data_IF_480553360114
#
_entry.id   IF_480553360114
#
_cell.length_a   1.000
_cell.length_b   1.000
_cell.length_c   1.000
_cell.angle_alpha   90.00
_cell.angle_beta   90.00
_cell.angle_gamma   90.00
#
_symmetry.space_group_name_H-M   'P 1'
#
loop_
_entity.id
_entity.type
_entity.pdbx_description
1 polymer ?
#
# COMPACT_ATOMS: atom_id res chain seq x y z
N UNK A 1 -9.36 -11.65 22.31
CA UNK A 1 -8.31 -12.75 21.50
C UNK A 1 -9.17 -13.83 22.24
N UNK A 2 -10.12 -14.45 22.87
CA UNK A 2 -10.82 -15.99 23.07
C UNK A 2 -11.05 -17.04 21.46
N UNK A 3 -11.31 -15.63 20.30
CA UNK A 3 -11.71 -16.51 18.91
C UNK A 3 -10.44 -16.62 18.30
N UNK A 4 -9.26 -16.30 18.41
CA UNK A 4 -8.23 -15.95 17.36
C UNK A 4 -6.88 -16.67 18.00
N UNK A 5 -6.71 -16.90 19.36
CA UNK A 5 -5.96 -17.67 19.73
C UNK A 5 -6.08 -18.69 19.65
N UNK A 6 -7.73 -20.22 19.34
CA UNK A 6 -7.88 -20.98 19.34
C UNK A 6 -7.43 -22.23 18.47
N UNK A 7 -6.18 -22.93 18.19
CA UNK A 7 -5.71 -23.63 16.72
C UNK A 7 -6.61 -24.00 16.18
N UNK A 8 -8.27 -24.64 16.67
CA UNK A 8 -9.00 -25.18 15.86
C UNK A 8 -9.77 -24.10 14.80
N UNK A 9 -10.06 -22.76 15.50
CA UNK A 9 -10.30 -22.13 14.56
C UNK A 9 -9.14 -21.05 13.27
N UNK A 10 -8.07 -21.69 13.47
CA UNK A 10 -7.28 -21.55 12.32
C UNK A 10 -7.41 -22.33 11.22
N UNK A 11 -7.95 -23.64 11.45
CA UNK A 11 -8.54 -24.48 10.20
C UNK A 11 -9.69 -23.53 9.69
N UNK A 12 -10.79 -22.71 10.19
CA UNK A 12 -11.92 -22.46 9.64
C UNK A 12 -11.62 -21.14 8.51
N UNK A 13 -10.02 -20.83 8.58
CA UNK A 13 -9.79 -19.25 8.15
C UNK A 13 -9.28 -20.11 6.67
N UNK A 14 -10.12 -19.21 5.48
CA UNK A 14 -9.97 -19.55 4.19
C UNK A 14 -8.28 -18.72 3.85
N UNK A 15 -7.84 -17.56 4.31
CA UNK A 15 -6.57 -16.89 4.24
C UNK A 15 -6.03 -16.47 5.67
N UNK A 16 -4.53 -16.53 6.21
CA UNK A 16 -3.62 -16.13 7.04
C UNK A 16 -3.17 -14.87 6.95
N UNK A 17 -3.50 -13.82 7.92
CA UNK A 17 -3.07 -12.62 7.95
C UNK A 17 -1.58 -13.23 8.88
N UNK A 18 -0.47 -11.79 7.94
CA UNK A 18 0.89 -11.96 8.33
C UNK A 18 1.03 -10.02 8.95
N UNK A 19 1.29 -10.10 10.25
CA UNK A 19 1.16 -8.58 11.00
C UNK A 19 2.92 -8.60 10.62
N UNK A 20 3.68 -7.73 10.15
CA UNK A 20 5.08 -6.77 10.12
C UNK A 20 5.28 -5.90 10.67
N UNK A 21 5.58 -5.47 11.08
CA UNK A 21 6.51 -3.83 11.46
C UNK A 21 7.54 -3.92 10.82
N UNK A 22 8.10 -3.32 9.47
CA UNK A 22 9.71 -2.98 8.96
C UNK A 22 10.20 -1.92 9.56
N UNK A 23 11.47 -1.79 9.38
CA UNK A 23 12.13 -0.72 10.07
C UNK A 23 13.15 0.16 9.25
N UNK A 24 13.54 0.98 9.57
CA UNK A 24 14.31 2.20 8.51
C UNK A 24 13.32 1.99 6.89
N UNK A 25 12.19 2.40 7.06
CA UNK A 25 11.49 2.70 5.77
C UNK A 25 12.81 4.15 5.28
N UNK A 26 12.51 5.10 6.29
CA UNK A 26 13.11 6.48 5.97
C UNK A 26 14.18 6.49 5.23
N UNK A 27 15.24 5.42 5.69
CA UNK A 27 16.41 5.40 5.23
C UNK A 27 16.86 4.27 4.11
N UNK A 28 15.32 4.24 3.29
CA UNK A 28 15.76 3.62 1.93
C UNK A 28 14.66 2.29 1.87
N UNK A 29 13.50 2.02 2.82
CA UNK A 29 12.90 0.84 2.85
C UNK A 29 13.51 -0.66 3.19
N UNK A 30 14.89 -0.53 3.77
CA UNK A 30 15.49 -1.48 4.69
C UNK A 30 14.99 -2.62 5.20
N UNK A 31 14.30 -2.59 6.13
CA UNK A 31 13.27 -3.36 6.61
C UNK A 31 12.70 -4.07 5.63
N UNK A 32 11.76 -3.74 5.16
CA UNK A 32 10.95 -4.48 3.51
C UNK A 32 11.87 -4.91 2.73
N UNK A 33 12.93 -4.07 2.57
CA UNK A 33 14.21 -4.86 1.84
C UNK A 33 14.49 -6.14 2.07
N UNK A 34 14.92 -6.17 3.04
CA UNK A 34 15.72 -7.06 3.90
C UNK A 34 14.54 -8.33 4.24
N UNK A 35 13.45 -7.82 4.26
CA UNK A 35 12.04 -8.60 4.62
C UNK A 35 12.30 -9.73 3.00
N UNK A 36 11.78 -8.58 1.76
CA UNK A 36 11.77 -9.69 0.72
C UNK A 36 12.86 -10.36 0.01
N UNK A 37 14.42 -10.10 0.26
CA UNK A 37 15.36 -10.83 0.13
C UNK A 37 15.15 -12.24 0.62
N UNK A 38 14.60 -12.38 2.17
CA UNK A 38 14.45 -13.13 2.85
C UNK A 38 13.83 -14.02 2.10
N UNK A 39 12.48 -13.52 1.84
CA UNK A 39 11.27 -14.08 1.56
C UNK A 39 11.61 -14.88 0.37
N UNK A 40 12.64 -14.17 -0.90
CA UNK A 40 12.62 -14.56 -2.24
C UNK A 40 13.78 -16.22 -2.06
N UNK A 41 14.44 -15.44 -0.85
CA UNK A 41 15.54 -17.22 -0.71
C UNK A 41 15.13 -18.34 -0.67
N UNK A 42 15.31 -19.35 -1.23
CA UNK A 42 15.11 -20.68 -1.26
C UNK A 42 15.94 -21.14 -0.22
N UNK A 43 14.51 -21.89 0.69
CA UNK A 43 15.13 -22.94 1.67
C UNK A 43 15.60 -24.42 1.16
N UNK A 44 16.48 -25.03 1.22
CA UNK A 44 16.92 -26.12 0.56
C UNK A 44 16.19 -26.33 -0.81
N UNK A 45 16.22 -25.65 -1.30
CA UNK A 45 15.92 -25.66 -3.22
C UNK A 45 14.10 -25.70 -3.09
N UNK A 46 13.41 -25.04 -1.95
CA UNK A 46 12.50 -25.38 -1.72
C UNK A 46 11.68 -24.38 -1.50
N UNK A 47 10.29 -23.60 -2.07
CA UNK A 47 9.65 -22.93 -1.92
C UNK A 47 9.12 -22.85 -0.27
N UNK A 48 8.61 -21.61 0.50
CA UNK A 48 8.09 -22.27 1.59
C UNK A 48 6.71 -21.56 1.34
N UNK A 49 5.42 -22.34 2.37
CA UNK A 49 3.78 -22.07 1.48
C UNK A 49 3.31 -20.70 2.14
N UNK A 50 4.61 -19.62 2.28
CA UNK A 50 4.15 -18.19 2.34
C UNK A 50 4.37 -18.18 1.37
N UNK A 51 5.53 -18.12 0.95
CA UNK A 51 6.17 -17.24 -0.73
C UNK A 51 4.97 -18.50 -1.83
N UNK A 52 4.42 -19.51 -1.60
CA UNK A 52 3.64 -20.59 -2.79
C UNK A 52 2.57 -19.75 -2.21
N UNK A 53 1.74 -19.48 -1.64
CA UNK A 53 0.56 -18.98 -1.09
C UNK A 53 0.05 -17.65 -0.66
N UNK A 54 0.61 -16.36 -0.92
CA UNK A 54 1.27 -14.88 -0.40
C UNK A 54 -0.22 -14.58 -1.82
N UNK A 55 -1.22 -14.11 -1.57
CA UNK A 55 -2.60 -13.54 -2.00
C UNK A 55 -2.23 -11.90 -2.09
N UNK A 56 -1.74 -11.88 -1.02
CA UNK A 56 -1.04 -9.30 -1.42
C UNK A 56 -0.91 -9.69 -0.25
N UNK A 57 0.29 -7.91 -0.38
CA UNK A 57 0.50 -7.22 0.98
C UNK A 57 -0.44 -5.88 0.87
N UNK A 58 -0.92 -5.42 2.22
CA UNK A 58 -1.22 -4.06 2.51
C UNK A 58 -0.21 -3.67 3.47
N UNK A 59 -0.08 -2.60 2.82
CA UNK A 59 1.00 -1.20 3.44
C UNK A 59 -0.05 -0.34 4.24
N UNK A 60 0.50 -0.09 5.59
CA UNK A 60 -0.14 0.94 6.07
C UNK A 60 0.76 2.16 6.75
N UNK A 61 0.79 3.46 6.11
CA UNK A 61 1.86 4.60 5.88
C UNK A 61 0.97 5.69 6.64
N UNK A 62 1.70 6.08 7.66
CA UNK A 62 1.06 7.32 7.99
C UNK A 62 -0.16 7.41 8.24
N UNK A 63 -1.33 6.80 8.73
CA UNK A 63 -2.22 6.80 8.36
C UNK A 63 -3.41 7.67 9.44
N UNK A 64 -2.59 8.40 9.69
CA UNK A 64 -3.11 9.54 10.98
C UNK A 64 -2.26 10.65 10.35
N UNK A 65 -2.39 10.80 9.50
CA UNK A 65 -1.07 12.41 9.41
C UNK A 65 -1.96 13.05 8.71
N UNK A 66 -2.60 12.78 7.64
CA UNK A 66 -3.50 13.72 6.72
C UNK A 66 -5.29 13.67 6.90
N UNK A 67 -6.02 14.74 6.28
CA UNK A 67 -7.21 15.07 6.27
C UNK A 67 -8.13 13.62 5.51
N UNK A 68 -7.32 12.85 4.59
CA UNK A 68 -8.03 11.81 4.11
C UNK A 68 -7.34 10.72 3.80
N UNK A 69 -7.98 9.36 4.18
CA UNK A 69 -7.51 8.62 3.92
C UNK A 69 -7.48 7.86 2.42
N UNK A 70 -6.13 7.60 2.42
CA UNK A 70 -6.26 7.11 0.60
C UNK A 70 -5.96 5.54 0.22
N UNK A 71 -6.18 4.75 -0.26
CA UNK A 71 -5.85 3.33 -1.22
C UNK A 71 -5.04 3.65 -2.14
N UNK A 72 -3.71 3.27 -2.56
CA UNK A 72 -3.25 3.47 -3.82
C UNK A 72 -2.50 2.16 -4.24
N UNK A 73 -2.30 1.67 -5.81
CA UNK A 73 -1.63 0.89 -5.87
C UNK A 73 -0.23 1.22 -6.75
N UNK A 74 0.56 0.28 -7.39
CA UNK A 74 1.53 0.47 -7.75
C UNK A 74 1.36 1.77 -8.94
N UNK A 75 2.41 2.83 -9.14
CA UNK A 75 2.56 3.65 -10.40
C UNK A 75 2.52 2.15 -11.79
N UNK A 76 1.53 2.30 -12.81
CA UNK A 76 1.16 1.52 -14.10
C UNK A 76 1.90 2.08 -15.17
N UNK A 77 2.61 3.29 -14.73
CA UNK A 77 3.08 3.83 -16.21
C UNK A 77 4.54 3.15 -16.90
N UNK A 78 4.53 3.54 -17.93
CA UNK A 78 5.47 2.62 -18.62
C UNK A 78 6.74 2.84 -18.57
N UNK A 79 7.28 4.47 -17.97
CA UNK A 79 8.26 4.17 -17.49
C UNK A 79 8.63 3.18 -16.03
N UNK A 80 7.92 3.19 -14.87
CA UNK A 80 8.17 2.33 -14.21
C UNK A 80 7.84 0.85 -14.53
N UNK A 81 7.66 0.52 -15.25
CA UNK A 81 7.28 -0.64 -16.05
C UNK A 81 8.47 -1.23 -16.47
N UNK A 82 9.01 -0.41 -17.35
CA UNK A 82 10.54 -0.42 -17.97
C UNK A 82 11.80 -0.60 -17.00
N UNK A 83 11.39 0.44 -16.20
CA UNK A 83 12.83 0.26 -14.73
C UNK A 83 12.57 -0.46 -13.80
N UNK A 84 11.27 -1.48 -14.20
CA UNK A 84 10.64 -3.28 -12.97
C UNK A 84 10.58 -3.99 -14.01
N UNK A 85 11.31 -4.88 -14.46
CA UNK A 85 10.76 -5.81 -15.59
C UNK A 85 10.36 -6.98 -14.78
N UNK A 86 8.85 -7.11 -14.74
CA UNK A 86 8.03 -8.53 -13.98
C UNK A 86 7.41 -7.78 -12.86
N UNK A 87 7.41 -6.76 -12.55
CA UNK A 87 6.89 -6.24 -11.09
C UNK A 87 5.34 -6.16 -11.27
N UNK A 88 4.74 -6.90 -10.37
CA UNK A 88 3.38 -6.41 -10.45
C UNK A 88 2.20 -5.39 -9.95
N UNK A 89 2.12 -4.15 -11.24
CA UNK A 89 1.66 -3.58 -11.21
C UNK A 89 -0.01 -3.24 -11.16
N UNK A 90 -0.49 -4.98 -10.57
CA UNK A 90 -1.87 -4.99 -10.79
C UNK A 90 -2.46 -3.94 -9.50
N UNK A 91 -3.60 -3.26 -10.29
CA UNK A 91 -4.88 -2.35 -9.08
C UNK A 91 -5.23 -2.91 -8.16
N UNK A 92 -5.68 -4.85 -8.81
CA UNK A 92 -6.95 -5.26 -8.28
C UNK A 92 -6.93 -5.35 -7.02
N UNK A 93 -6.21 -5.37 -5.65
CA UNK A 93 -5.92 -5.48 -4.47
C UNK A 93 -6.47 -4.09 -3.90
N UNK A 94 -5.97 -3.21 -4.60
CA UNK A 94 -6.94 -1.58 -3.70
C UNK A 94 -7.95 -2.01 -4.54
N UNK A 95 -8.31 -1.92 -5.72
CA UNK A 95 -9.29 -1.95 -6.19
C UNK A 95 -11.05 -2.68 -5.00
N UNK A 96 -10.16 -3.92 -4.83
CA UNK A 96 -11.19 -4.54 -4.01
C UNK A 96 -11.82 -4.07 -2.69
N UNK A 97 -9.94 -3.14 -1.87
CA UNK A 97 -10.11 -3.01 -0.71
C UNK A 97 -10.58 -1.69 -0.43
N UNK A 98 -10.88 -0.97 -2.10
CA UNK A 98 -11.63 0.55 -2.29
C UNK A 98 -13.11 0.05 -2.06
N UNK A 99 -12.98 -1.08 -2.92
CA UNK A 99 -14.94 -1.40 -2.85
C UNK A 99 -15.30 -2.07 -1.52
N UNK A 100 -14.54 -2.61 -0.85
CA UNK A 100 -15.12 -3.33 0.65
C UNK A 100 -15.27 -1.87 1.54
N UNK A 101 -14.25 -1.13 1.40
CA UNK A 101 -14.48 0.55 1.94
C UNK A 101 -15.84 1.07 1.92
N UNK A 102 -15.82 1.33 0.45
CA UNK A 102 -17.44 1.68 -0.17
C UNK A 102 -18.63 0.79 0.67
N UNK A 103 -18.31 -0.29 0.48
CA UNK A 103 -19.91 -0.98 1.06
C UNK A 103 -19.98 -0.87 1.94
N UNK A 104 -18.94 -0.89 3.48
CA UNK A 104 -19.00 -0.61 4.82
C UNK A 104 -19.39 0.35 4.76
N UNK A 105 -19.03 1.94 4.12
CA UNK A 105 -19.33 3.22 4.61
C UNK A 105 -20.99 3.47 3.91
N UNK A 106 -21.18 2.59 3.30
CA UNK A 106 -22.97 2.64 3.07
C UNK A 106 -23.57 1.43 3.92
N UNK A 107 -23.56 0.37 4.24
CA UNK A 107 -23.72 -0.29 5.18
C UNK A 107 -23.78 0.46 6.51
N UNK A 108 -23.11 1.22 7.07
CA UNK A 108 -22.96 2.36 8.12
C UNK A 108 -23.59 3.41 7.75
N UNK A 109 -23.59 4.16 7.11
CA UNK A 109 -24.45 5.25 6.70
C UNK A 109 -23.37 5.99 6.97
N UNK A 110 -22.23 5.82 6.92
CA UNK A 110 -21.22 6.70 7.36
C UNK A 110 -20.22 6.81 6.24
N UNK A 111 -20.40 8.23 5.66
CA UNK A 111 -19.39 8.28 4.13
C UNK A 111 -17.63 8.49 4.75
N UNK A 112 -17.40 8.93 6.14
CA UNK A 112 -16.29 8.66 6.64
C UNK A 112 -15.35 8.02 6.19
N UNK A 113 -15.87 6.05 6.56
CA UNK A 113 -15.75 4.97 6.57
C UNK A 113 -15.15 4.86 4.79
N UNK A 114 -15.72 5.36 4.07
CA UNK A 114 -14.86 5.27 2.54
C UNK A 114 -13.29 5.54 2.67
N UNK A 115 -12.54 4.98 1.75
CA UNK A 115 -11.20 4.70 1.47
C UNK A 115 -11.04 5.70 0.36
N UNK A 116 -10.33 6.88 -0.16
CA UNK A 116 -10.59 7.56 -1.68
C UNK A 116 -9.63 7.37 -2.48
N UNK A 117 -9.73 7.92 -2.97
CA UNK A 117 -8.32 7.62 -4.54
C UNK A 117 -8.17 8.95 -5.15
N UNK A 118 -7.13 9.10 -4.86
CA UNK A 118 -6.53 10.76 -5.28
C UNK A 118 -6.53 11.02 -6.43
N UNK A 119 -7.36 11.71 -7.27
CA UNK A 119 -7.08 12.44 -8.40
C UNK A 119 -5.74 12.25 -8.91
N UNK A 120 -5.73 12.52 -10.44
CA UNK A 120 -4.51 12.62 -11.23
C UNK A 120 -3.93 14.36 -10.78
N UNK A 121 -3.54 14.79 -10.14
CA UNK A 121 -3.73 16.48 -10.16
C UNK A 121 -1.93 17.28 -11.52
N UNK A 122 -1.64 15.70 -12.02
CA UNK A 122 -0.77 16.70 -12.77
C UNK A 122 -0.91 15.58 -14.33
N UNK A 123 -1.00 16.53 -15.67
CA UNK A 123 -1.20 15.62 -16.76
C UNK A 123 -0.14 14.38 -17.38
N UNK A 124 1.08 14.44 -16.05
CA UNK A 124 1.78 13.29 -16.67
C UNK A 124 2.35 12.59 -15.37
N UNK A 125 1.64 13.15 -13.94
CA UNK A 125 1.80 12.10 -12.87
C UNK A 125 1.57 10.98 -12.46
N UNK A 126 1.12 10.60 -11.37
CA UNK A 126 0.43 9.60 -11.19
C UNK A 126 -0.97 9.15 -11.30
N UNK A 127 -1.46 8.17 -12.00
CA UNK A 127 -2.82 7.84 -12.27
C UNK A 127 -3.75 7.99 -11.28
N UNK A 128 -4.64 7.92 -11.50
CA UNK A 128 -6.48 8.24 -10.38
C UNK A 128 -5.83 6.29 -9.29
N UNK A 129 -5.21 7.17 -8.21
CA UNK A 129 -5.19 6.12 -6.64
C UNK A 129 -4.08 5.44 -7.43
N UNK A 130 -3.01 5.44 -7.91
CA UNK A 130 -1.28 5.23 -8.20
C UNK A 130 -0.39 5.73 -7.33
N UNK A 131 0.32 5.31 -6.84
CA UNK A 131 1.54 5.76 -6.00
C UNK A 131 2.93 5.22 -6.40
N UNK A 132 3.92 5.94 -6.16
CA UNK A 132 5.27 6.08 -6.62
C UNK A 132 6.22 4.80 -5.26
N UNK A 133 7.18 4.51 -5.53
CA UNK A 133 7.77 3.37 -4.93
C UNK A 133 8.31 4.12 -3.13
N UNK A 134 7.54 4.72 -2.70
CA UNK A 134 8.11 5.51 -1.28
C UNK A 134 7.66 5.00 -0.55
N UNK A 135 7.23 4.31 -0.26
CA UNK A 135 7.32 3.12 0.61
C UNK A 135 7.20 1.56 0.86
N UNK A 136 7.22 1.21 2.35
CA UNK A 136 7.50 -0.13 2.21
C UNK A 136 6.79 -1.50 1.21
N UNK A 137 5.95 -0.69 0.55
CA UNK A 137 4.99 -2.02 -0.84
C UNK A 137 6.05 -2.22 -1.84
N UNK A 138 6.53 -0.96 -2.27
CA UNK A 138 7.72 -0.99 -3.16
C UNK A 138 8.29 -2.82 -3.37
N UNK A 139 9.51 -2.96 -2.27
CA UNK A 139 9.72 -4.23 -3.08
C UNK A 139 9.25 -5.33 -2.56
N UNK A 140 7.67 -5.39 -2.65
CA UNK A 140 6.91 -6.49 -2.74
C UNK A 140 6.29 -6.54 -3.73
N UNK A 141 5.51 -5.48 -4.43
CA UNK A 141 5.32 -5.91 -5.83
C UNK A 141 6.17 -5.56 -6.64
N UNK A 142 7.50 -4.91 -6.74
CA UNK A 142 8.68 -5.22 -7.49
C UNK A 142 9.32 -6.17 -7.57
N UNK A 143 10.17 -6.90 -6.67
CA UNK A 143 10.82 -7.92 -6.62
C UNK A 143 10.03 -9.15 -6.37
N UNK A 144 9.23 -9.38 -5.28
CA UNK A 144 8.27 -10.40 -5.00
C UNK A 144 6.98 -10.69 -5.89
N UNK A 145 6.86 -10.03 -6.72
CA UNK A 145 5.65 -9.90 -7.73
C UNK A 145 4.68 -9.82 -6.84
N UNK A 146 4.27 -9.61 -5.80
CA UNK A 146 2.59 -10.13 -5.12
C UNK A 146 1.94 -8.74 -5.09
N UNK A 147 0.60 -8.30 -5.37
CA UNK A 147 -0.22 -7.34 -5.75
C UNK A 147 -0.05 -7.18 -4.43
N UNK A 148 -0.26 -5.48 -4.24
CA UNK A 148 -0.30 -4.57 -3.25
C UNK A 148 -1.37 -3.37 -3.10
N UNK A 149 -1.79 -3.03 -2.20
CA UNK A 149 -2.62 -1.99 -1.48
C UNK A 149 -1.88 -0.76 -0.44
N UNK A 150 -0.79 0.36 -0.36
CA UNK A 150 -0.77 1.33 0.38
C UNK A 150 -1.65 2.19 0.62
N UNK A 151 -2.07 2.26 1.87
CA UNK A 151 -2.80 3.04 2.68
C UNK A 151 -2.03 3.86 3.48
N UNK A 152 -2.81 5.51 3.27
CA UNK A 152 -2.32 6.18 3.59
C UNK A 152 -2.78 7.33 3.62
N UNK A 153 -2.48 8.34 4.63
CA UNK A 153 -3.70 9.62 5.16
C UNK A 153 -2.69 10.82 4.44
N UNK A 154 -3.24 11.74 3.92
CA UNK A 154 -2.24 12.99 3.59
C UNK A 154 -3.00 13.85 2.56
N UNK A 155 -2.82 15.06 2.28
CA UNK A 155 -3.17 15.98 1.55
C UNK A 155 -2.65 15.97 0.14
N UNK A 156 -3.18 15.31 -0.62
CA UNK A 156 -2.36 15.51 -1.59
C UNK A 156 -3.20 16.42 -2.49
N UNK A 157 -4.29 17.34 -2.39
CA UNK A 157 -4.84 18.46 -2.90
C UNK A 157 -3.87 19.43 -2.36
N UNK A 158 -2.94 19.62 -1.66
CA UNK A 158 -2.36 21.08 -1.16
C UNK A 158 -0.86 20.83 -2.14
N UNK A 159 -1.12 22.33 -2.51
CA UNK A 159 0.26 22.82 -3.72
C UNK A 159 1.49 23.09 -2.41
N UNK A 160 2.38 22.04 -2.38
CA UNK A 160 3.55 22.27 -1.94
C UNK A 160 4.15 23.82 -2.27
N UNK A 161 5.34 24.57 -1.27
CA UNK A 161 6.23 25.95 -1.55
C UNK A 161 6.97 25.04 -2.65
N UNK A 162 7.36 23.99 -2.83
CA UNK A 162 8.29 23.39 -3.73
C UNK A 162 7.69 23.45 -5.54
N UNK A 163 6.44 23.41 -5.19
CA UNK A 163 5.71 23.29 -6.74
C UNK A 163 5.46 22.39 -7.21
N UNK A 164 4.97 21.48 -6.37
CA UNK A 164 4.44 20.26 -6.78
C UNK A 164 3.19 19.67 -5.54
N UNK A 165 2.48 18.56 -6.04
CA UNK A 165 1.73 18.29 -5.39
C UNK A 165 2.31 17.09 -4.65
N UNK A 166 2.81 16.76 -3.29
CA UNK A 166 3.68 15.62 -2.56
C UNK A 166 2.70 15.22 -1.37
N UNK A 167 1.74 15.37 -1.06
CA UNK A 167 0.89 14.84 -0.03
C UNK A 167 1.06 15.22 1.19
N UNK A 168 2.44 15.69 1.54
CA UNK A 168 2.72 15.90 3.01
C UNK A 168 2.60 17.23 2.95
N UNK A 169 2.29 18.05 2.51
CA UNK A 169 2.25 19.33 3.09
C UNK A 169 0.81 19.58 3.32
N UNK A 170 0.55 19.92 4.35
CA UNK A 170 -0.60 19.93 5.48
C UNK A 170 -1.59 21.38 5.44
N UNK A 171 -1.21 22.97 4.49
CA UNK A 171 -1.89 23.68 4.42
C UNK A 171 -1.60 24.60 3.16
N UNK A 172 -2.35 25.31 2.99
CA UNK A 172 -2.44 26.55 1.94
C UNK A 172 -1.94 27.53 2.75
N UNK A 173 -1.80 27.37 3.71
CA UNK A 173 -2.10 28.59 4.93
C UNK A 173 -0.53 29.18 4.74
N UNK A 174 0.13 30.49 3.31
CA UNK A 174 1.65 31.02 4.00
C UNK A 174 2.31 31.21 5.04
N UNK A 175 1.24 31.20 6.16
CA UNK A 175 2.00 31.80 7.31
C UNK A 175 2.57 30.10 8.09
N UNK A 176 2.16 29.07 7.48
CA UNK A 176 2.65 28.17 8.36
C UNK A 176 3.80 27.33 7.72
N UNK A 177 4.52 28.11 6.47
CA UNK A 177 5.58 27.74 5.80
C UNK A 177 6.87 28.64 6.33
#
# INVERSE_FOLDING_TARGET
>A
MKYFSDEKNRQNLGVRLHIMFVDAEELGKFGSEAFVQQFLSERNSKKTAMQENSLGMINLDTVAGGDILYVHGPDSREENVKNSPGANVSQHLRDQIYAISQQRSIKLKDPSQQLELHPMFEPNGYKVGETGDFSDHAPFYKKAKIPVANIEATNFSVYSPAGEYDGYSMTNNPNAW
#
